data_IF_374468986522
#
_entry.id   IF_374468986522
#
_cell.length_a   1.000
_cell.length_b   1.000
_cell.length_c   1.000
_cell.angle_alpha   90.00
_cell.angle_beta   90.00
_cell.angle_gamma   90.00
#
_symmetry.space_group_name_H-M   'P 1'
#
loop_
_entity.id
_entity.type
_entity.pdbx_description
1 polymer ?
#
# COMPACT_ATOMS: atom_id res chain seq x y z
N UNK A 1 -19.65 -24.46 5.10
CA UNK A 1 -20.19 -23.61 5.58
C UNK A 1 -19.84 -23.24 6.71
N UNK A 2 -19.04 -22.53 6.96
CA UNK A 2 -18.15 -21.82 8.01
C UNK A 2 -16.59 -22.03 8.20
N UNK A 3 -15.93 -21.40 7.31
CA UNK A 3 -14.54 -21.04 7.51
C UNK A 3 -14.20 -20.10 7.78
N UNK A 4 -15.20 -19.03 8.30
CA UNK A 4 -14.81 -17.48 8.52
C UNK A 4 -13.58 -17.46 9.28
N UNK A 5 -13.51 -18.03 10.41
CA UNK A 5 -11.90 -18.04 11.57
C UNK A 5 -10.58 -18.25 10.62
N UNK A 6 -10.45 -19.13 9.67
CA UNK A 6 -9.33 -19.16 8.91
C UNK A 6 -8.87 -18.33 8.10
N UNK A 7 -10.33 -17.58 6.93
CA UNK A 7 -10.05 -16.85 6.05
C UNK A 7 -9.92 -15.79 7.05
N UNK A 8 -10.30 -15.46 8.14
CA UNK A 8 -10.03 -13.73 9.19
C UNK A 8 -8.69 -13.90 9.16
N UNK A 9 -8.32 -15.09 10.44
CA UNK A 9 -6.89 -14.86 10.20
C UNK A 9 -5.73 -14.72 9.67
N UNK A 10 -6.31 -15.11 8.13
CA UNK A 10 -5.30 -15.18 7.04
C UNK A 10 -4.90 -13.51 6.75
N UNK A 11 -6.13 -12.72 6.54
CA UNK A 11 -6.37 -11.18 6.47
C UNK A 11 -6.15 -10.00 7.31
N UNK A 12 -6.30 -10.69 8.87
CA UNK A 12 -5.05 -10.51 10.03
C UNK A 12 -3.65 -10.69 9.89
N UNK A 13 -3.22 -11.79 9.35
CA UNK A 13 -1.99 -12.13 9.55
C UNK A 13 -0.98 -11.40 8.31
N UNK A 14 -1.67 -11.18 7.10
CA UNK A 14 -1.59 -10.19 5.77
C UNK A 14 -1.39 -8.87 6.13
N UNK A 15 -2.73 -8.48 7.11
CA UNK A 15 -2.43 -6.83 7.34
C UNK A 15 -1.48 -6.80 8.59
N UNK A 16 -0.87 -7.40 9.03
CA UNK A 16 0.24 -7.69 10.05
C UNK A 16 1.34 -7.48 9.53
N UNK A 17 2.14 -8.22 8.80
CA UNK A 17 2.78 -8.61 7.60
C UNK A 17 2.98 -7.07 6.91
N UNK A 18 1.65 -6.99 5.77
CA UNK A 18 1.85 -5.32 5.18
C UNK A 18 2.05 -4.49 6.40
N UNK A 19 1.75 -4.09 7.52
CA UNK A 19 2.39 -2.77 8.18
C UNK A 19 3.73 -3.23 8.54
N UNK A 20 4.27 -4.22 8.57
CA UNK A 20 5.43 -4.34 9.24
C UNK A 20 6.39 -3.95 8.39
N UNK A 21 6.28 -4.73 6.30
CA UNK A 21 7.23 -4.59 5.87
C UNK A 21 6.87 -2.76 5.26
N UNK A 22 5.97 -2.07 5.46
CA UNK A 22 5.63 -0.70 5.10
C UNK A 22 6.64 0.03 6.30
N UNK A 23 6.26 -0.44 7.20
CA UNK A 23 7.03 0.59 8.47
C UNK A 23 8.35 0.73 8.69
N UNK A 24 8.93 -0.95 8.24
CA UNK A 24 10.09 -1.25 8.03
C UNK A 24 10.54 -0.59 6.85
N UNK A 25 9.84 -0.29 5.85
CA UNK A 25 10.63 0.42 4.63
C UNK A 25 11.03 2.00 5.07
N UNK A 26 11.09 2.87 6.03
CA UNK A 26 11.68 4.11 6.92
C UNK A 26 12.49 3.71 7.59
N UNK A 27 13.39 2.55 7.87
CA UNK A 27 14.35 2.28 9.02
C UNK A 27 15.67 2.67 8.08
N UNK A 28 15.87 2.29 6.42
CA UNK A 28 16.99 2.68 6.13
C UNK A 28 17.14 3.91 5.38
N UNK A 29 15.83 4.63 5.50
CA UNK A 29 16.02 5.70 5.34
C UNK A 29 16.27 7.48 6.05
N UNK A 30 16.60 6.41 7.74
CA UNK A 30 17.37 7.01 8.22
C UNK A 30 18.68 7.00 8.98
N UNK A 31 18.87 6.20 7.92
CA UNK A 31 21.17 5.09 6.88
C UNK A 31 21.31 6.03 6.24
N UNK A 32 20.33 6.34 4.91
CA UNK A 32 20.85 7.39 3.93
C UNK A 32 20.08 8.77 3.99
N UNK A 33 20.73 9.97 3.56
CA UNK A 33 20.14 11.26 3.86
C UNK A 33 19.50 10.99 2.47
N UNK A 34 17.90 11.09 2.50
CA UNK A 34 16.85 10.76 1.66
C UNK A 34 16.50 12.66 1.93
N UNK A 35 16.71 13.45 0.74
CA UNK A 35 16.54 14.80 0.47
C UNK A 35 15.61 15.19 1.26
N UNK A 36 14.74 16.19 0.74
CA UNK A 36 13.57 17.30 1.35
C UNK A 36 12.27 15.69 1.15
N UNK A 37 11.44 15.91 2.28
CA UNK A 37 10.76 14.72 2.69
C UNK A 37 9.39 14.87 2.01
N UNK A 38 9.53 16.02 0.55
CA UNK A 38 8.68 15.93 -0.89
C UNK A 38 8.90 15.05 -1.74
N UNK A 39 10.72 15.06 -1.78
CA UNK A 39 11.20 14.03 -2.83
C UNK A 39 10.39 12.50 -2.50
N UNK A 40 10.53 12.09 -0.96
CA UNK A 40 9.96 10.91 -0.82
C UNK A 40 8.63 10.49 -0.71
N UNK A 41 8.25 11.57 -0.54
CA UNK A 41 6.57 11.64 -0.95
C UNK A 41 5.72 11.15 -2.10
N UNK A 42 6.86 12.32 -3.12
CA UNK A 42 6.83 11.77 -4.59
C UNK A 42 7.48 10.41 -5.18
N UNK A 43 8.31 10.17 -4.55
CA UNK A 43 7.95 8.71 -4.97
C UNK A 43 7.62 7.53 -4.58
N UNK A 44 7.34 7.15 -3.35
CA UNK A 44 6.36 6.55 -2.58
C UNK A 44 5.29 6.52 -3.17
N UNK A 45 4.64 8.02 -3.28
CA UNK A 45 3.61 7.65 -4.46
C UNK A 45 3.34 7.31 -5.93
N UNK A 46 4.57 7.41 -6.10
CA UNK A 46 4.71 6.81 -7.71
C UNK A 46 5.15 5.47 -7.94
N UNK A 47 5.61 4.72 -7.13
CA UNK A 47 5.63 3.77 -6.55
C UNK A 47 4.27 2.82 -6.41
N UNK A 48 3.30 3.27 -5.44
CA UNK A 48 1.94 3.13 -5.24
C UNK A 48 1.13 3.03 -6.72
N UNK A 49 1.64 4.28 -7.29
CA UNK A 49 0.69 4.40 -8.10
C UNK A 49 1.08 2.80 -9.51
N UNK A 50 2.52 2.80 -9.25
CA UNK A 50 3.12 1.49 -10.35
C UNK A 50 2.74 0.60 -9.95
N UNK A 51 2.49 -0.06 -8.71
CA UNK A 51 1.87 -1.33 -8.53
C UNK A 51 0.66 -1.36 -9.07
N UNK A 52 -0.45 -0.58 -8.22
CA UNK A 52 -1.97 -0.76 -8.66
C UNK A 52 -1.68 -0.58 -10.24
N UNK A 53 -1.08 0.13 -11.27
CA UNK A 53 -1.24 -0.51 -12.39
C UNK A 53 -1.35 -1.45 -12.74
N UNK A 54 -0.01 -2.06 -12.16
CA UNK A 54 0.50 -3.91 -12.76
C UNK A 54 -0.63 -4.28 -12.28
N UNK A 55 -0.96 -4.74 -11.29
CA UNK A 55 -2.29 -5.22 -10.07
C UNK A 55 -2.97 -4.64 -11.22
N UNK A 56 -4.04 -4.13 -11.56
CA UNK A 56 -5.00 -3.57 -12.48
C UNK A 56 -4.84 -4.25 -14.11
N UNK A 57 -3.87 -4.17 -14.52
CA UNK A 57 -3.58 -4.65 -15.67
C UNK A 57 -3.36 -6.26 -15.50
N UNK A 58 -3.32 -7.00 -14.52
CA UNK A 58 -3.50 -8.25 -14.12
C UNK A 58 -4.76 -8.32 -13.60
N UNK A 59 -5.98 -8.01 -12.97
CA UNK A 59 -6.93 -7.97 -12.85
C UNK A 59 -8.03 -7.79 -13.94
N UNK A 60 -7.49 -7.66 -15.60
CA UNK A 60 -8.15 -6.83 -16.22
C UNK A 60 -9.49 -6.31 -16.10
N UNK A 61 -9.19 -4.82 -16.00
CA UNK A 61 -9.70 -3.71 -15.81
C UNK A 61 -11.20 -3.84 -14.35
N UNK A 62 -11.34 -4.41 -13.13
CA UNK A 62 -12.54 -4.87 -12.27
C UNK A 62 -13.03 -3.11 -12.29
N UNK A 63 -14.37 -3.08 -11.88
CA UNK A 63 -14.73 -1.86 -11.62
C UNK A 63 -14.45 -0.92 -10.10
N UNK A 64 -13.40 0.04 -10.27
CA UNK A 64 -13.41 0.76 -9.62
C UNK A 64 -14.36 1.75 -8.55
N UNK A 65 -13.82 1.44 -7.38
CA UNK A 65 -14.94 1.82 -6.19
C UNK A 65 -13.96 3.70 -5.78
N UNK A 66 -14.86 4.07 -5.81
CA UNK A 66 -14.27 5.63 -5.52
C UNK A 66 -13.57 6.00 -3.84
N UNK A 67 -14.28 5.22 -2.99
CA UNK A 67 -13.87 4.83 -1.71
C UNK A 67 -12.99 4.64 -1.75
N UNK A 68 -12.08 3.29 -2.53
CA UNK A 68 -10.53 3.05 -2.58
C UNK A 68 -10.16 4.89 -3.29
N UNK A 69 -9.64 5.58 -3.98
CA UNK A 69 -9.40 6.73 -4.21
C UNK A 69 -9.54 7.80 -3.04
N UNK A 70 -10.57 7.73 -2.28
CA UNK A 70 -10.83 9.13 -1.48
C UNK A 70 -9.35 8.61 0.06
N UNK A 71 -8.96 7.21 -0.16
CA UNK A 71 -7.97 6.83 1.08
C UNK A 71 -6.55 7.35 0.37
N UNK A 72 -6.62 7.36 -0.83
CA UNK A 72 -5.21 7.83 -1.59
C UNK A 72 -5.45 9.60 -1.76
N UNK A 73 -6.51 10.09 -1.90
CA UNK A 73 -6.79 11.63 -1.52
C UNK A 73 -5.89 12.14 -0.44
N UNK A 74 -6.57 11.72 0.57
CA UNK A 74 -6.48 11.93 2.21
C UNK A 74 -4.86 11.33 2.39
N UNK A 75 -3.99 10.41 2.12
CA UNK A 75 -2.65 9.90 2.22
C UNK A 75 -1.87 10.88 1.80
N UNK A 76 -2.53 12.30 0.55
CA UNK A 76 -1.49 12.40 -0.29
C UNK A 76 -1.66 14.08 0.28
N UNK A 77 -2.65 14.67 1.08
CA UNK A 77 -2.61 15.68 1.77
C UNK A 77 -1.43 15.74 3.01
#
# INVERSE_FOLDING_TARGET
>A
MSNNGADLTFGYISCFVAILLFGSNFVPLKKFDTGDGMFLQWVLCAAIWLVALVVNLILHCPKFWPFAMLGGCIWAT
#
